data_IF_752569708213
#
_entry.id   IF_752569708213
#
_cell.length_a   1.000
_cell.length_b   1.000
_cell.length_c   1.000
_cell.angle_alpha   90.00
_cell.angle_beta   90.00
_cell.angle_gamma   90.00
#
_symmetry.space_group_name_H-M   'P 1'
#
loop_
_entity.id
_entity.type
_entity.pdbx_description
1 polymer ?
#
# COMPACT_ATOMS: atom_id res chain seq x y z
N UNK A 1 -15.65 3.06 3.63
CA UNK A 1 -16.41 2.37 2.62
C UNK A 1 -16.41 1.18 2.94
N UNK A 2 -17.36 0.20 2.34
CA UNK A 2 -17.60 -1.18 2.31
C UNK A 2 -17.78 -1.83 0.73
N UNK A 3 -17.05 -2.32 0.60
CA UNK A 3 -17.14 -3.00 -0.64
C UNK A 3 -17.17 -4.84 -0.66
N UNK A 4 -17.53 -5.46 -1.55
CA UNK A 4 -17.78 -7.13 -1.69
C UNK A 4 -16.75 -7.42 -0.96
N UNK A 5 -15.47 -7.08 -1.74
CA UNK A 5 -13.99 -8.12 -1.41
C UNK A 5 -13.39 -7.05 -0.23
N UNK A 6 -13.68 -6.44 0.55
CA UNK A 6 -13.39 -5.93 2.08
C UNK A 6 -13.93 -6.42 3.25
N UNK A 7 -15.47 -6.65 2.90
CA UNK A 7 -16.17 -7.71 3.68
C UNK A 7 -15.96 -8.85 3.78
N UNK A 8 -15.13 -9.98 2.15
CA UNK A 8 -15.15 -11.10 2.38
C UNK A 8 -13.73 -11.40 3.02
N UNK A 9 -12.78 -10.00 3.41
CA UNK A 9 -11.26 -10.33 3.40
C UNK A 9 -11.32 -9.82 5.00
N UNK A 10 -12.31 -9.28 5.87
CA UNK A 10 -12.54 -9.17 7.09
C UNK A 10 -13.31 -10.12 7.89
N UNK A 11 -13.70 -10.88 7.06
CA UNK A 11 -14.51 -12.38 7.22
C UNK A 11 -15.43 -12.47 8.56
N UNK A 12 -16.12 -11.89 7.79
CA UNK A 12 -17.27 -10.80 8.32
C UNK A 12 -18.72 -12.27 8.72
N UNK A 13 -18.93 -12.69 10.06
CA UNK A 13 -19.70 -13.85 9.79
C UNK A 13 -21.33 -13.44 9.02
N UNK A 14 -21.63 -14.46 8.01
CA UNK A 14 -22.89 -14.17 7.62
C UNK A 14 -22.57 -13.37 5.85
N UNK A 15 -21.22 -13.17 5.90
CA UNK A 15 -20.39 -12.54 4.79
C UNK A 15 -21.20 -11.65 4.06
N UNK A 16 -21.18 -11.44 2.85
CA UNK A 16 -21.24 -10.23 2.28
C UNK A 16 -22.95 -10.53 1.97
N UNK A 17 -23.86 -11.16 1.72
CA UNK A 17 -25.16 -11.50 1.82
C UNK A 17 -26.17 -10.97 3.06
N UNK A 18 -25.46 -11.56 3.72
CA UNK A 18 -26.08 -10.49 5.06
C UNK A 18 -25.36 -9.29 5.45
N UNK A 19 -24.40 -8.85 5.29
CA UNK A 19 -24.00 -7.48 5.23
C UNK A 19 -24.59 -6.68 4.42
N UNK A 20 -24.90 -6.89 2.91
CA UNK A 20 -25.60 -6.70 1.60
C UNK A 20 -26.78 -6.32 2.79
N UNK A 21 -28.43 -7.26 2.93
CA UNK A 21 -29.68 -6.60 3.72
C UNK A 21 -29.11 -5.80 4.92
N UNK A 22 -28.50 -5.68 5.38
CA UNK A 22 -28.34 -4.41 6.27
C UNK A 22 -27.61 -3.01 6.11
N UNK A 23 -26.95 -3.09 5.10
CA UNK A 23 -26.43 -1.97 4.45
C UNK A 23 -27.85 -1.42 3.18
N UNK A 24 -28.47 -2.21 2.37
CA UNK A 24 -29.55 -1.59 2.41
C UNK A 24 -30.80 -1.31 3.15
N UNK A 25 -30.72 -1.47 3.98
CA UNK A 25 -31.68 -1.20 5.33
C UNK A 25 -31.39 0.01 6.17
N UNK A 26 -29.79 0.16 5.89
CA UNK A 26 -29.54 1.75 6.58
C UNK A 26 -29.22 2.60 5.26
N UNK A 27 -29.38 2.18 3.87
CA UNK A 27 -29.41 2.91 2.78
C UNK A 27 -30.99 3.69 2.71
N UNK A 28 -32.12 2.83 2.98
CA UNK A 28 -33.17 3.04 2.71
C UNK A 28 -33.50 4.06 3.72
N UNK A 29 -32.77 3.85 5.23
CA UNK A 29 -33.22 4.97 6.69
C UNK A 29 -32.02 6.47 6.07
N UNK A 30 -31.70 6.61 5.15
CA UNK A 30 -30.26 7.69 4.98
C UNK A 30 -29.11 7.63 6.10
N UNK A 31 -29.02 6.43 6.74
CA UNK A 31 -27.87 6.32 6.93
C UNK A 31 -26.16 5.54 6.08
N UNK A 32 -26.64 5.37 5.34
CA UNK A 32 -25.74 5.19 4.02
C UNK A 32 -25.84 5.24 2.32
N UNK A 33 -24.75 5.66 1.66
CA UNK A 33 -25.31 5.68 0.05
C UNK A 33 -24.56 4.49 -0.42
N UNK A 34 -25.34 4.18 -1.38
CA UNK A 34 -25.28 3.11 -2.40
C UNK A 34 -24.41 3.57 -3.63
N UNK A 35 -23.19 3.26 -4.09
CA UNK A 35 -22.91 4.05 -5.61
C UNK A 35 -21.66 3.26 -5.69
N UNK A 36 -20.71 4.03 -6.98
CA UNK A 36 -19.57 3.56 -7.62
C UNK A 36 -18.67 4.57 -7.30
N UNK A 37 -17.35 4.18 -6.32
CA UNK A 37 -16.79 5.60 -5.58
C UNK A 37 -15.11 4.75 -6.04
N UNK A 38 -15.54 3.13 -6.22
CA UNK A 38 -13.50 3.54 -6.50
C UNK A 38 -14.12 2.49 -7.96
N UNK A 39 -13.43 2.89 -8.76
CA UNK A 39 -12.96 2.71 -10.28
C UNK A 39 -12.95 0.75 -10.49
N UNK A 40 -13.31 0.34 -11.61
CA UNK A 40 -13.20 -1.07 -11.09
C UNK A 40 -13.36 -1.64 -10.24
N UNK A 41 -14.38 -1.55 -9.70
CA UNK A 41 -15.24 -2.00 -8.43
C UNK A 41 -17.03 -2.34 -9.14
N UNK A 42 -17.54 -3.02 -8.88
CA UNK A 42 -19.15 -3.43 -9.38
C UNK A 42 -19.96 -2.05 -8.11
N UNK A 43 -20.90 -2.31 -8.41
CA UNK A 43 -21.86 -0.61 -7.63
C UNK A 43 -22.43 -1.14 -6.43
N UNK A 44 -21.76 -2.17 -5.93
CA UNK A 44 -22.27 -2.97 -4.49
C UNK A 44 -21.26 -2.25 -3.23
N UNK A 45 -21.25 -0.85 -3.09
CA UNK A 45 -20.39 0.11 -2.56
C UNK A 45 -21.32 0.72 -1.64
N UNK A 46 -20.78 1.07 -0.42
CA UNK A 46 -21.64 1.26 0.46
C UNK A 46 -20.80 2.42 1.43
N UNK A 47 -21.39 3.57 1.72
CA UNK A 47 -20.59 4.62 2.42
C UNK A 47 -21.32 5.45 2.97
N UNK A 48 -20.98 5.87 4.44
CA UNK A 48 -21.59 7.16 5.24
C UNK A 48 -21.51 8.35 3.93
N UNK A 49 -22.38 9.82 4.58
CA UNK A 49 -22.42 10.55 3.41
C UNK A 49 -21.25 11.39 3.59
N UNK A 50 -20.69 11.39 4.80
CA UNK A 50 -19.64 12.09 5.51
C UNK A 50 -18.21 11.85 4.66
N UNK A 51 -18.14 10.37 4.38
CA UNK A 51 -17.12 10.11 3.41
C UNK A 51 -16.72 10.03 2.44
N UNK A 52 -18.27 10.12 1.65
CA UNK A 52 -18.75 9.88 0.32
C UNK A 52 -18.28 11.81 -0.14
N UNK A 53 -18.79 12.93 0.92
CA UNK A 53 -18.29 13.81 0.61
C UNK A 53 -16.74 14.43 0.13
N UNK A 54 -15.87 13.61 1.24
CA UNK A 54 -14.73 13.87 1.71
C UNK A 54 -13.91 13.07 0.46
N UNK A 55 -14.56 12.09 0.19
CA UNK A 55 -13.83 11.06 -1.42
C UNK A 55 -13.94 12.74 -2.29
N UNK A 56 -15.14 13.42 -2.54
CA UNK A 56 -15.26 14.24 -3.64
C UNK A 56 -14.46 15.35 -2.88
N UNK A 57 -13.71 16.22 -2.07
CA UNK A 57 -12.83 16.67 -2.15
C UNK A 57 -11.66 16.73 -2.25
N UNK A 58 -10.92 15.25 -2.19
CA UNK A 58 -9.71 14.79 -2.71
C UNK A 58 -9.69 14.71 -4.44
N UNK A 59 -10.83 14.82 -4.84
CA UNK A 59 -11.12 14.40 -6.34
C UNK A 59 -10.90 15.90 -6.63
N UNK A 60 -11.39 17.17 -6.33
CA UNK A 60 -11.22 17.90 -6.36
C UNK A 60 -10.04 19.12 -6.42
N UNK A 61 -9.52 18.08 -5.41
CA UNK A 61 -7.73 18.96 -5.13
C UNK A 61 -6.74 18.42 -5.80
N UNK A 62 -7.19 17.77 -6.48
CA UNK A 62 -6.11 16.95 -7.31
C UNK A 62 -6.06 17.41 -8.83
N UNK A 63 -7.34 18.06 -8.88
CA UNK A 63 -7.76 18.37 -10.21
C UNK A 63 -7.45 19.93 -10.78
N UNK A 64 -6.72 20.82 -9.28
CA UNK A 64 -6.89 22.21 -9.29
C UNK A 64 -5.34 22.90 -10.44
N UNK A 65 -5.66 23.36 -11.10
CA UNK A 65 -4.56 23.98 -12.12
C UNK A 65 -3.82 25.13 -10.96
N UNK A 66 -2.59 24.82 -10.81
CA UNK A 66 -1.72 26.19 -10.20
C UNK A 66 -1.27 25.63 -8.87
N UNK A 67 -1.87 24.63 -8.28
CA UNK A 67 -1.52 23.75 -6.61
C UNK A 67 -0.25 23.49 -7.14
N UNK A 68 1.44 23.89 -6.72
CA UNK A 68 2.45 23.08 -6.77
C UNK A 68 1.98 21.74 -6.14
N UNK A 69 1.48 20.49 -6.28
CA UNK A 69 1.86 19.35 -5.61
C UNK A 69 2.51 19.00 -4.68
N UNK A 70 2.42 19.13 -3.57
CA UNK A 70 3.79 18.79 -2.60
C UNK A 70 4.51 17.41 -3.46
N UNK A 71 6.05 17.58 -3.00
CA UNK A 71 6.73 16.17 -3.85
C UNK A 71 6.22 14.83 -3.17
N UNK A 72 5.85 13.81 -4.20
CA UNK A 72 5.44 12.54 -3.58
C UNK A 72 6.32 11.99 -2.29
N UNK A 73 4.86 11.59 -1.51
CA UNK A 73 5.78 11.32 -0.26
C UNK A 73 5.12 9.92 -0.21
N UNK A 74 5.90 9.06 0.57
CA UNK A 74 5.83 7.33 0.86
C UNK A 74 5.16 7.43 2.01
N UNK A 75 4.11 6.36 2.01
CA UNK A 75 3.35 5.95 3.10
C UNK A 75 3.31 4.39 3.35
N UNK A 76 3.92 4.22 4.63
CA UNK A 76 4.51 2.46 4.60
C UNK A 76 3.36 1.94 5.60
N UNK A 77 2.66 0.76 5.22
CA UNK A 77 1.65 0.02 6.01
C UNK A 77 2.31 -1.39 6.09
N UNK A 78 1.29 -1.57 6.91
CA UNK A 78 1.46 -3.44 7.28
C UNK A 78 0.68 -3.77 5.95
N UNK A 79 1.32 -4.87 5.33
CA UNK A 79 0.24 -5.28 4.41
C UNK A 79 -1.17 -6.21 4.64
N UNK A 80 -1.36 -6.70 5.42
CA UNK A 80 -2.33 -6.82 6.43
C UNK A 80 -3.39 -5.47 6.88
N UNK A 81 -2.73 -4.06 7.13
CA UNK A 81 -3.87 -2.99 7.50
C UNK A 81 -5.10 -2.65 7.04
N UNK A 82 -5.56 -2.50 7.52
CA UNK A 82 -7.21 -2.18 6.75
C UNK A 82 -7.18 -0.96 5.67
N UNK A 83 -6.03 -0.29 6.42
CA UNK A 83 -5.79 0.52 5.45
C UNK A 83 -5.72 0.78 3.96
N UNK A 84 -4.80 -0.83 3.59
CA UNK A 84 -4.38 -1.58 2.41
C UNK A 84 -5.25 -1.66 1.61
N UNK A 85 -5.74 -1.09 0.37
CA UNK A 85 -6.79 -1.72 -0.24
C UNK A 85 -6.32 -2.71 -1.38
N UNK A 86 -5.40 -3.54 -1.35
CA UNK A 86 -4.84 -3.87 -2.09
C UNK A 86 -4.62 -5.62 -1.36
N UNK A 87 -4.99 -6.66 -2.64
CA UNK A 87 -5.46 -7.82 -1.86
C UNK A 87 -6.63 -7.91 -0.94
N UNK A 88 -7.49 -6.74 -0.96
CA UNK A 88 -8.18 -7.03 -0.37
C UNK A 88 -9.94 -6.24 -1.19
N UNK A 89 -9.84 -5.29 -1.70
CA UNK A 89 -11.31 -4.66 -2.03
C UNK A 89 -10.38 -4.62 -4.17
N UNK A 90 -9.34 -4.14 -4.05
CA UNK A 90 -8.43 -4.27 -5.04
C UNK A 90 -7.66 -5.38 -5.12
N UNK A 91 -7.23 -6.13 -6.42
CA UNK A 91 -6.73 -7.17 -6.74
C UNK A 91 -5.02 -6.08 -7.01
N UNK A 92 -3.83 -7.56 -6.61
CA UNK A 92 -3.08 -7.20 -6.36
C UNK A 92 -2.27 -6.78 -7.87
N UNK A 93 -1.52 -5.08 -8.16
CA UNK A 93 -1.27 -5.43 -9.48
C UNK A 93 -0.61 -6.32 -9.81
N UNK A 94 -0.16 -6.48 -11.26
CA UNK A 94 0.86 -7.05 -11.77
C UNK A 94 2.23 -6.54 -12.10
N UNK A 95 3.46 -7.31 -11.51
CA UNK A 95 4.72 -6.61 -11.36
C UNK A 95 5.52 -7.40 -12.71
N UNK A 96 6.22 -6.61 -13.46
CA UNK A 96 7.00 -6.90 -14.47
C UNK A 96 7.84 -8.03 -14.52
N UNK A 97 8.28 -8.59 -13.63
CA UNK A 97 9.02 -9.36 -13.01
C UNK A 97 8.43 -10.89 -13.61
N UNK A 98 9.02 -11.99 -14.62
CA UNK A 98 8.28 -13.40 -14.51
C UNK A 98 9.20 -13.69 -13.78
N UNK A 99 8.10 -14.46 -12.85
CA UNK A 99 8.09 -15.73 -12.13
C UNK A 99 9.35 -15.07 -10.80
N UNK A 100 8.28 -14.65 -9.74
CA UNK A 100 8.55 -14.56 -8.49
C UNK A 100 7.65 -14.91 -7.12
N UNK A 101 7.86 -14.00 -6.08
CA UNK A 101 7.31 -13.89 -4.76
C UNK A 101 6.40 -13.39 -5.02
N UNK A 102 4.94 -14.03 -5.28
CA UNK A 102 3.47 -12.82 -5.41
C UNK A 102 3.36 -12.08 -4.49
N UNK A 103 2.83 -11.26 -3.80
CA UNK A 103 2.44 -9.89 -2.87
C UNK A 103 1.13 -11.03 -2.22
N UNK A 104 1.12 -10.47 -0.75
CA UNK A 104 0.03 -10.87 -0.42
C UNK A 104 -0.16 -10.68 1.21
N UNK A 105 -1.41 -10.20 1.88
CA UNK A 105 -1.81 -9.72 3.13
C UNK A 105 -1.47 -10.97 4.10
N UNK A 106 0.28 -10.81 4.44
CA UNK A 106 0.64 -11.37 5.12
C UNK A 106 1.15 -10.77 6.51
N UNK A 107 0.98 -11.56 7.61
CA UNK A 107 1.92 -10.85 9.52
C UNK A 107 3.26 -10.18 8.73
N UNK A 108 3.88 -9.10 9.37
CA UNK A 108 5.06 -8.89 9.15
C UNK A 108 5.60 -8.52 7.31
N UNK A 109 4.58 -8.69 6.33
CA UNK A 109 5.15 -7.88 5.22
C UNK A 109 4.45 -6.92 5.28
N UNK A 110 4.98 -5.31 4.19
CA UNK A 110 5.33 -4.33 4.19
C UNK A 110 4.90 -4.05 2.41
N UNK A 111 3.51 -2.95 2.70
CA UNK A 111 3.90 -1.64 1.39
C UNK A 111 3.89 -0.66 1.43
N UNK A 112 4.60 -0.16 0.65
CA UNK A 112 4.79 1.13 0.29
C UNK A 112 3.95 1.97 -0.65
N UNK A 113 2.85 2.99 -0.33
CA UNK A 113 2.32 3.48 -1.05
C UNK A 113 2.80 4.63 -1.40
N UNK A 114 2.35 5.47 -2.72
CA UNK A 114 3.14 6.90 -2.92
C UNK A 114 1.65 7.80 -4.56
N UNK A 115 1.11 8.58 -3.33
CA UNK A 115 -0.16 9.37 -3.89
C UNK A 115 -1.15 8.47 -3.92
N UNK A 116 -1.39 7.18 -2.92
CA UNK A 116 -2.37 6.30 -3.18
C UNK A 116 -2.16 4.74 -4.04
N UNK A 117 -0.93 5.03 -4.86
CA UNK A 117 -0.96 3.65 -5.70
C UNK A 117 0.53 2.99 -4.97
N UNK A 118 0.05 1.61 -5.28
CA UNK A 118 1.31 0.66 -4.30
C UNK A 118 2.65 0.94 -5.37
N UNK A 119 3.28 1.28 -4.56
CA UNK A 119 5.24 1.36 -5.41
C UNK A 119 5.63 0.25 -5.09
N UNK A 120 5.97 -0.31 -3.39
CA UNK A 120 6.59 -1.16 -3.22
C UNK A 120 6.01 -2.80 -2.36
N UNK A 121 6.22 -3.27 -2.34
CA UNK A 121 5.67 -4.85 -1.72
C UNK A 121 7.11 -5.36 -0.58
N UNK A 122 6.92 -5.22 0.21
CA UNK A 122 8.31 -6.02 1.14
C UNK A 122 8.08 -7.47 1.73
N UNK A 123 8.13 -8.39 1.61
CA UNK A 123 7.68 -9.80 2.53
C UNK A 123 8.09 -10.04 3.65
N UNK A 124 7.70 -10.26 4.38
CA UNK A 124 8.09 -11.11 5.91
C UNK A 124 9.27 -10.94 5.97
N UNK A 125 10.12 -10.40 6.86
CA UNK A 125 11.47 -10.14 7.26
C UNK A 125 12.13 -9.13 6.45
N UNK A 126 11.78 -8.60 5.02
CA UNK A 126 12.67 -7.73 4.84
C UNK A 126 13.23 -8.13 3.57
N UNK A 127 13.53 -9.57 2.89
CA UNK A 127 14.42 -9.97 1.97
C UNK A 127 13.68 -9.74 0.81
N UNK A 128 12.63 -10.30 0.50
CA UNK A 128 12.33 -9.86 -0.91
C UNK A 128 11.11 -8.49 -1.07
N UNK A 129 12.03 -7.83 -2.18
CA UNK A 129 11.42 -6.62 -2.22
C UNK A 129 10.97 -6.59 -3.84
N UNK A 130 9.52 -6.13 -4.04
CA UNK A 130 8.76 -6.14 -5.45
C UNK A 130 8.21 -4.88 -5.86
N UNK A 131 8.65 -4.71 -7.03
CA UNK A 131 8.46 -3.25 -7.47
C UNK A 131 6.96 -3.46 -8.26
N UNK A 132 6.56 -1.92 -8.14
CA UNK A 132 5.03 -1.98 -9.10
C UNK A 132 4.96 -0.86 -9.83
N UNK A 133 6.18 0.17 -10.20
CA UNK A 133 6.29 0.94 -11.47
C UNK A 133 8.01 1.05 -11.45
N UNK A 134 7.62 2.09 -12.76
CA UNK A 134 9.03 2.64 -13.07
C UNK A 134 9.86 4.03 -12.90
N UNK A 135 8.65 4.81 -12.21
CA UNK A 135 8.46 6.14 -12.16
C UNK A 135 9.38 6.22 -11.41
N UNK A 136 10.99 7.07 -11.50
CA UNK A 136 12.02 7.31 -10.82
C UNK A 136 11.61 8.01 -9.44
N UNK A 137 10.76 8.76 -9.50
CA UNK A 137 9.72 9.85 -8.25
C UNK A 137 9.13 9.50 -7.53
N UNK A 138 7.96 8.47 -8.05
CA UNK A 138 7.65 7.32 -7.02
C UNK A 138 8.75 6.18 -6.56
N UNK A 139 9.71 5.77 -6.87
CA UNK A 139 10.52 5.07 -6.48
C UNK A 139 11.24 5.84 -5.10
N UNK A 140 11.93 6.45 -5.31
CA UNK A 140 12.92 7.26 -4.24
C UNK A 140 11.86 7.93 -3.68
N UNK A 141 10.85 8.22 -3.10
CA UNK A 141 9.89 8.54 -2.27
C UNK A 141 9.39 7.48 -1.67
N UNK A 142 9.42 6.22 -2.27
CA UNK A 142 8.87 5.08 -1.57
C UNK A 142 10.42 4.26 -0.39
N UNK A 143 11.94 4.57 -1.39
CA UNK A 143 12.78 4.29 -0.70
C UNK A 143 12.85 5.10 0.75
N UNK A 144 12.78 6.07 0.20
CA UNK A 144 12.66 6.99 1.31
C UNK A 144 11.95 6.98 2.71
N UNK A 145 10.57 6.33 2.49
CA UNK A 145 9.44 6.49 3.35
C UNK A 145 9.84 4.75 4.30
N UNK A 146 10.63 3.87 3.20
CA UNK A 146 10.94 2.67 3.96
C UNK A 146 12.38 2.80 5.13
N UNK A 147 13.05 4.14 4.29
CA UNK A 147 14.07 4.41 5.15
C UNK A 147 13.80 4.78 6.76
N UNK A 148 12.90 5.81 6.81
CA UNK A 148 12.22 6.89 7.84
C UNK A 148 11.38 5.59 8.95
N UNK A 149 10.68 4.29 8.81
CA UNK A 149 10.14 3.51 9.09
C UNK A 149 11.21 3.05 10.08
N UNK A 150 12.45 2.71 9.43
CA UNK A 150 13.79 2.01 10.31
C UNK A 150 14.78 3.16 10.86
N UNK A 151 14.58 4.51 10.45
CA UNK A 151 15.08 5.57 11.30
C UNK A 151 14.46 5.67 12.68
N UNK A 152 12.57 6.17 12.03
CA UNK A 152 11.66 5.87 13.48
C UNK A 152 11.93 4.85 14.40
N UNK A 153 12.08 3.67 14.54
CA UNK A 153 12.09 2.96 15.22
C UNK A 153 10.78 1.81 14.96
N UNK A 154 10.23 2.11 13.88
CA UNK A 154 9.25 1.40 14.29
C UNK A 154 9.56 -0.19 13.13
N UNK A 155 10.59 -0.41 12.77
CA UNK A 155 11.26 -1.20 12.51
C UNK A 155 12.49 -1.07 12.88
N UNK A 156 13.13 -2.63 13.15
CA UNK A 156 14.36 -2.47 13.83
C UNK A 156 15.77 -2.58 12.76
N UNK A 157 15.62 -3.22 12.27
CA UNK A 157 16.19 -3.47 10.76
C UNK A 157 15.72 -4.18 9.46
N UNK A 158 15.88 -3.40 8.09
CA UNK A 158 15.80 -4.34 6.92
C UNK A 158 17.11 -4.76 6.43
N UNK A 159 16.95 -6.40 5.89
CA UNK A 159 18.13 -6.51 4.84
C UNK A 159 17.57 -7.03 3.34
N UNK A 160 17.70 -6.60 2.29
CA UNK A 160 17.02 -6.99 1.45
C UNK A 160 18.03 -7.87 0.49
N UNK A 161 17.66 -8.86 -0.02
CA UNK A 161 19.07 -9.52 -0.54
C UNK A 161 18.29 -9.77 -2.11
N UNK A 162 17.20 -9.52 -2.61
CA UNK A 162 16.30 -10.00 -3.95
C UNK A 162 14.94 -8.56 -4.46
N UNK A 163 15.46 -8.13 -5.82
CA UNK A 163 14.30 -7.23 -6.06
C UNK A 163 13.58 -7.72 -7.38
N UNK A 164 12.68 -8.31 -7.13
CA UNK A 164 11.62 -8.75 -8.45
C UNK A 164 12.10 -10.17 -9.24
N UNK A 165 12.39 -10.50 -7.85
CA UNK A 165 13.03 -12.32 -8.67
C UNK A 165 14.50 -12.07 -8.34
N UNK A 166 15.50 -11.18 -8.81
CA UNK A 166 16.78 -10.37 -8.97
C UNK A 166 17.29 -10.46 -8.14
N UNK A 167 19.00 -10.51 -7.87
CA UNK A 167 19.70 -10.13 -6.94
C UNK A 167 19.69 -8.55 -6.99
N UNK A 168 19.72 -8.39 -5.59
CA UNK A 168 19.52 -6.76 -5.03
C UNK A 168 21.06 -6.11 -5.71
N UNK A 169 22.35 -6.75 -5.89
CA UNK A 169 23.48 -6.44 -6.21
C UNK A 169 23.33 -6.16 -7.94
N UNK A 170 23.59 -4.92 -8.69
CA UNK A 170 23.51 -4.86 -9.99
C UNK A 170 21.73 -4.11 -10.33
N UNK A 171 20.75 -4.61 -9.91
CA UNK A 171 19.51 -4.47 -9.44
C UNK A 171 19.35 -2.74 -9.67
N UNK A 172 18.86 -2.06 -11.06
CA UNK A 172 19.07 -0.51 -10.85
C UNK A 172 17.57 -0.12 -9.92
N UNK A 173 17.02 -0.82 -9.32
CA UNK A 173 16.47 -0.24 -7.86
C UNK A 173 17.14 0.18 -6.97
N UNK A 174 18.49 -0.90 -6.80
CA UNK A 174 19.49 -0.66 -5.68
C UNK A 174 19.71 0.48 -5.18
N UNK A 175 20.04 1.72 -6.31
CA UNK A 175 20.29 2.83 -5.99
C UNK A 175 19.20 3.75 -5.54
N UNK A 176 18.30 3.85 -5.38
CA UNK A 176 17.60 4.37 -4.55
C UNK A 176 17.26 4.37 -3.58
N UNK A 177 17.33 2.42 -3.08
CA UNK A 177 17.85 1.98 -1.95
C UNK A 177 18.74 2.92 -0.86
N UNK A 178 19.78 2.67 -1.82
CA UNK A 178 20.93 3.18 -1.18
C UNK A 178 21.36 4.71 -1.14
N UNK A 179 20.65 5.80 -2.13
CA UNK A 179 20.57 6.94 -1.57
C UNK A 179 19.49 7.03 -0.59
N UNK A 180 18.90 6.27 0.19
CA UNK A 180 18.21 6.24 1.09
C UNK A 180 18.45 5.86 2.65
N UNK A 181 19.79 5.80 1.93
CA UNK A 181 21.08 5.45 3.52
C UNK A 181 20.94 3.68 3.99
N UNK A 182 20.68 2.55 2.44
CA UNK A 182 20.71 1.15 2.78
C UNK A 182 22.41 1.21 2.53
N UNK A 183 23.00 0.58 3.84
CA UNK A 183 24.68 0.17 3.22
C UNK A 183 24.71 -1.01 2.67
N UNK A 184 25.50 -1.60 1.33
CA UNK A 184 25.72 -2.43 0.95
C UNK A 184 26.38 -3.53 2.02
N UNK A 185 25.95 -4.79 1.69
CA UNK A 185 26.47 -5.90 2.37
C UNK A 185 26.67 -7.34 1.74
N UNK A 186 27.66 -8.25 1.74
CA UNK A 186 27.54 -9.66 0.90
C UNK A 186 26.16 -9.99 0.99
N UNK A 187 25.17 -9.93 1.96
CA UNK A 187 23.93 -10.87 1.79
C UNK A 187 22.74 -9.79 1.17
N UNK A 188 23.18 -8.35 0.93
CA UNK A 188 22.37 -7.61 -0.01
C UNK A 188 22.64 -6.17 0.88
N UNK A 189 21.43 -5.62 0.88
CA UNK A 189 20.89 -4.07 1.05
C UNK A 189 20.79 -3.77 2.82
N UNK A 190 20.88 -3.71 3.58
CA UNK A 190 20.55 -3.44 4.76
C UNK A 190 20.56 -1.85 5.50
N UNK A 191 19.77 -1.64 5.93
CA UNK A 191 19.52 -0.80 6.94
C UNK A 191 19.46 -1.00 8.70
N UNK A 192 19.45 -0.29 9.72
CA UNK A 192 19.46 -1.03 10.68
C UNK A 192 18.82 0.43 11.68
N UNK A 193 18.19 0.63 12.53
CA UNK A 193 17.79 1.53 13.36
C UNK A 193 18.99 2.43 13.91
N UNK A 194 19.00 3.59 14.86
CA UNK A 194 20.33 3.88 15.19
C UNK A 194 19.92 4.58 16.72
N UNK A 195 18.07 4.38 16.95
CA UNK A 195 17.82 4.37 18.09
C UNK A 195 18.69 3.40 19.04
N UNK A 196 18.90 3.65 19.90
CA UNK A 196 19.10 2.67 21.18
C UNK A 196 17.74 2.17 21.71
N UNK A 197 17.34 0.78 21.77
CA UNK A 197 16.59 0.42 22.86
C UNK A 197 16.44 1.11 24.43
N UNK A 198 15.65 1.97 24.73
CA UNK A 198 15.16 2.46 25.88
C UNK A 198 14.46 1.76 26.46
#
# INVERSE_FOLDING_TARGET
MLTRGSVQNEGVPGGFALMYRVLTEFEDRGRCRRGYFVDSLGGAQFSTTDVVDRLRSHDTDRGRPGDRAPAPSGLVLAACDPANPYGAALPWPKNEGEGGHRPGRKAGALVVLVGGELVLYLERGGKTLLTFTTDPTARRAAATALAEVVSHGRVDALVIDRIDGETVHGNTFAAFLTDAGFADTPRGLRLRSTHARR
#
